data_IF_735548605072
#
_entry.id   IF_735548605072
#
_cell.length_a   1.000
_cell.length_b   1.000
_cell.length_c   1.000
_cell.angle_alpha   90.00
_cell.angle_beta   90.00
_cell.angle_gamma   90.00
#
_symmetry.space_group_name_H-M   'P 1'
#
loop_
_entity.id
_entity.type
_entity.pdbx_description
1 polymer ?
#
# COMPACT_ATOMS: atom_id res chain seq x y z
N UNK A 1 0.22 -20.14 -8.29
CA UNK A 1 -0.45 -19.22 -7.33
C UNK A 1 -2.23 -18.97 -8.11
N UNK A 2 -2.51 -19.92 -7.04
CA UNK A 2 -4.40 -19.81 -6.95
C UNK A 2 -5.03 -18.24 -6.98
N UNK A 3 -6.05 -18.63 -8.16
CA UNK A 3 -6.48 -17.20 -8.69
C UNK A 3 -7.77 -16.65 -7.13
N UNK A 4 -7.33 -16.06 -6.80
CA UNK A 4 -8.53 -15.47 -5.77
C UNK A 4 -9.36 -14.67 -6.10
N UNK A 5 -10.02 -14.77 -7.27
CA UNK A 5 -11.62 -14.43 -7.37
C UNK A 5 -11.92 -15.47 -8.16
N UNK A 6 -13.15 -16.11 -7.74
CA UNK A 6 -14.21 -17.27 -8.10
C UNK A 6 -15.49 -17.10 -8.90
N UNK A 7 -15.76 -15.65 -8.17
CA UNK A 7 -17.20 -14.91 -8.64
C UNK A 7 -16.92 -13.41 -9.13
N UNK A 8 -17.90 -13.00 -9.93
CA UNK A 8 -18.27 -11.83 -10.13
C UNK A 8 -18.11 -10.95 -8.99
N UNK A 9 -18.46 -11.44 -7.78
CA UNK A 9 -18.90 -10.72 -6.83
C UNK A 9 -17.54 -10.73 -5.99
N UNK A 10 -16.70 -11.41 -5.78
CA UNK A 10 -14.89 -11.45 -5.04
C UNK A 10 -14.28 -10.44 -6.35
N UNK A 11 -15.11 -10.12 -7.23
CA UNK A 11 -14.19 -9.20 -8.16
C UNK A 11 -14.66 -7.74 -7.55
N UNK A 12 -15.70 -7.81 -7.55
CA UNK A 12 -16.70 -6.63 -7.52
C UNK A 12 -16.00 -6.05 -6.13
N UNK A 13 -16.12 -6.73 -5.09
CA UNK A 13 -15.62 -6.41 -3.73
C UNK A 13 -13.74 -6.16 -3.60
N UNK A 14 -13.16 -6.57 -4.71
CA UNK A 14 -12.10 -6.55 -4.91
C UNK A 14 -12.07 -5.28 -5.27
N UNK A 15 -12.61 -4.66 -6.48
CA UNK A 15 -12.68 -3.33 -6.86
C UNK A 15 -13.30 -2.56 -6.11
N UNK A 16 -14.39 -2.84 -5.28
CA UNK A 16 -14.35 -2.05 -4.52
C UNK A 16 -13.45 -1.46 -2.94
N UNK A 17 -12.51 -2.77 -2.26
CA UNK A 17 -11.38 -2.66 -1.60
C UNK A 17 -10.43 -1.28 -2.63
N UNK A 18 -10.16 -1.60 -3.47
CA UNK A 18 -8.99 -1.05 -3.97
C UNK A 18 -9.27 0.18 -5.18
N UNK A 19 -10.72 0.30 -5.61
CA UNK A 19 -11.37 1.31 -6.10
C UNK A 19 -11.77 2.11 -5.43
N UNK A 20 -12.74 2.14 -4.24
CA UNK A 20 -13.85 2.88 -3.63
C UNK A 20 -12.66 3.89 -2.81
N UNK A 21 -13.34 4.98 -2.27
CA UNK A 21 -12.96 6.15 -1.75
C UNK A 21 -12.47 6.11 -0.20
N UNK A 22 -13.30 5.12 0.44
CA UNK A 22 -13.36 4.36 1.80
C UNK A 22 -12.40 3.16 1.73
N UNK A 23 -11.69 3.16 3.22
CA UNK A 23 -10.99 1.92 3.04
C UNK A 23 -11.56 1.62 4.93
N UNK A 24 -12.49 0.48 4.76
CA UNK A 24 -12.42 -0.33 5.85
C UNK A 24 -11.24 -1.03 6.97
N UNK A 25 -10.66 -0.30 7.99
CA UNK A 25 -9.66 -1.23 8.37
C UNK A 25 -9.49 -2.12 9.68
N UNK A 26 -8.65 -3.44 9.27
CA UNK A 26 -9.04 -3.67 10.49
C UNK A 26 -8.19 -3.05 11.58
N UNK A 27 -8.57 -3.01 12.47
CA UNK A 27 -7.97 -2.51 13.63
C UNK A 27 -6.61 -3.05 14.56
N UNK A 28 -6.92 -4.46 14.17
CA UNK A 28 -5.73 -5.39 14.73
C UNK A 28 -4.44 -4.84 13.83
N UNK A 29 -4.74 -5.34 12.40
CA UNK A 29 -3.80 -4.80 11.39
C UNK A 29 -3.08 -3.02 11.56
N UNK A 30 -3.68 -2.29 11.82
CA UNK A 30 -3.40 -0.78 12.35
C UNK A 30 -3.03 -1.29 13.43
N UNK A 31 -3.33 -1.31 14.47
CA UNK A 31 -2.34 -1.38 15.33
C UNK A 31 -1.24 -1.84 15.27
N UNK A 32 -0.72 -3.03 14.78
CA UNK A 32 0.66 -4.10 14.56
C UNK A 32 1.56 -3.20 13.88
N UNK A 33 1.01 -2.08 12.41
CA UNK A 33 2.03 -2.15 11.57
C UNK A 33 1.81 -0.47 11.24
N UNK A 34 0.68 0.14 11.50
CA UNK A 34 0.19 1.75 12.24
C UNK A 34 1.28 2.22 13.09
N UNK A 35 2.45 2.29 13.31
CA UNK A 35 2.89 2.97 14.52
C UNK A 35 3.60 3.89 14.05
N UNK A 36 3.76 4.75 15.46
CA UNK A 36 4.68 6.12 14.96
C UNK A 36 5.93 5.83 14.59
N UNK A 37 6.78 4.79 14.35
CA UNK A 37 8.10 4.30 13.70
C UNK A 37 7.63 4.29 12.06
N UNK A 38 6.23 3.76 11.62
CA UNK A 38 5.90 3.32 10.49
C UNK A 38 5.37 4.48 10.09
N UNK A 39 4.91 5.79 10.79
CA UNK A 39 4.49 6.68 9.67
C UNK A 39 5.39 7.86 9.26
N UNK A 40 6.82 7.84 9.42
CA UNK A 40 7.57 8.28 8.86
C UNK A 40 8.23 7.82 7.49
N UNK A 41 8.36 6.68 7.66
CA UNK A 41 8.42 5.89 6.41
C UNK A 41 7.49 5.95 5.36
N UNK A 42 6.25 6.00 5.53
CA UNK A 42 5.31 5.95 4.82
C UNK A 42 4.81 7.41 4.17
N UNK A 43 4.94 8.29 4.70
CA UNK A 43 4.97 9.86 4.78
C UNK A 43 5.82 10.17 3.47
N UNK A 44 7.52 9.37 3.77
CA UNK A 44 8.67 9.88 3.01
C UNK A 44 8.75 8.92 1.45
N UNK A 45 7.80 7.46 1.69
CA UNK A 45 7.89 6.67 0.67
C UNK A 45 6.69 7.28 -0.66
N UNK A 46 5.58 7.87 -0.09
CA UNK A 46 4.80 8.49 -0.46
C UNK A 46 5.49 9.67 -1.28
N UNK A 47 6.40 10.21 -0.89
CA UNK A 47 6.74 11.75 -1.49
C UNK A 47 7.63 11.24 -2.38
N UNK A 48 8.31 9.99 -2.86
CA UNK A 48 9.66 9.55 -3.87
C UNK A 48 8.06 8.69 -5.00
N UNK A 49 7.30 8.00 -4.40
CA UNK A 49 6.47 7.67 -5.32
C UNK A 49 5.59 8.52 -5.99
N UNK A 50 5.74 10.01 -5.92
CA UNK A 50 5.23 11.20 -6.27
C UNK A 50 6.11 11.10 -7.98
N UNK A 51 7.37 10.84 -7.99
CA UNK A 51 7.92 10.34 -9.25
C UNK A 51 7.69 9.12 -10.44
N UNK A 52 7.16 8.34 -9.70
CA UNK A 52 6.82 6.81 -10.61
C UNK A 52 5.50 7.14 -11.15
N UNK A 53 5.93 6.52 -12.41
CA UNK A 53 4.96 6.23 -13.61
C UNK A 53 4.32 5.15 -13.16
N UNK A 54 2.93 4.78 -12.52
CA UNK A 54 2.18 3.81 -11.85
C UNK A 54 1.50 3.08 -13.33
N UNK A 55 1.60 3.67 -14.42
CA UNK A 55 1.15 2.74 -15.38
C UNK A 55 2.16 1.63 -15.79
N UNK A 56 3.65 1.27 -15.11
CA UNK A 56 4.71 0.62 -15.25
C UNK A 56 4.87 0.09 -13.92
N UNK A 57 4.65 -1.16 -13.36
CA UNK A 57 4.42 -1.49 -12.04
C UNK A 57 6.61 -1.65 -11.86
N UNK A 58 6.55 -2.09 -13.16
CA UNK A 58 8.85 -2.44 -12.65
C UNK A 58 8.94 -0.88 -12.05
N UNK A 59 8.51 0.68 -12.70
CA UNK A 59 9.31 1.82 -12.02
C UNK A 59 8.86 1.46 -10.40
N UNK A 60 7.26 1.32 -10.02
CA UNK A 60 6.71 1.40 -8.81
C UNK A 60 7.92 0.42 -8.07
N UNK A 61 8.26 -0.44 -8.57
CA UNK A 61 9.02 -1.56 -7.63
C UNK A 61 10.60 -0.36 -7.38
N UNK A 62 10.87 0.06 -9.06
CA UNK A 62 12.57 0.24 -9.01
C UNK A 62 12.60 1.98 -7.95
N UNK A 63 11.27 2.78 -7.74
CA UNK A 63 11.07 3.34 -6.75
C UNK A 63 11.06 3.24 -5.18
N UNK A 64 10.51 2.24 -5.56
CA UNK A 64 10.47 1.68 -4.11
C UNK A 64 11.40 0.69 -3.36
N UNK A 65 12.34 0.23 -4.11
CA UNK A 65 13.34 -0.44 -3.65
C UNK A 65 14.47 0.54 -3.51
N UNK A 66 14.81 1.38 -4.11
CA UNK A 66 15.44 2.14 -4.13
C UNK A 66 15.55 2.90 -2.41
N UNK A 67 14.29 3.28 -2.84
CA UNK A 67 14.19 4.00 -0.75
C UNK A 67 14.28 3.03 -0.33
N UNK A 68 14.18 1.70 -0.03
CA UNK A 68 14.86 0.71 0.87
C UNK A 68 16.00 0.45 1.05
N UNK A 69 16.70 0.49 0.17
CA UNK A 69 18.62 0.42 -0.32
C UNK A 69 19.05 1.21 0.47
N UNK A 70 18.69 3.47 0.28
CA UNK A 70 18.77 4.33 1.03
C UNK A 70 18.49 4.13 2.28
N UNK A 71 17.46 3.43 2.66
CA UNK A 71 17.11 3.60 4.61
C UNK A 71 17.88 2.19 5.08
N UNK A 72 18.66 1.42 4.52
CA UNK A 72 19.02 0.26 5.26
C UNK A 72 18.19 -0.66 5.07
N UNK A 73 16.70 -0.57 4.64
CA UNK A 73 15.79 -1.18 4.88
C UNK A 73 15.21 -2.82 4.10
N UNK A 74 14.83 -3.59 4.35
CA UNK A 74 14.25 -4.52 3.40
C UNK A 74 12.90 -4.39 3.63
N UNK A 75 11.96 -4.77 2.09
CA UNK A 75 10.61 -4.85 1.79
C UNK A 75 9.87 -5.55 3.21
N UNK A 76 10.45 -6.81 4.05
CA UNK A 76 9.73 -6.64 5.08
C UNK A 76 8.92 -5.90 6.05
N UNK A 77 9.90 -5.27 6.30
CA UNK A 77 10.11 -3.82 7.06
C UNK A 77 8.73 -2.86 6.75
N UNK A 78 8.65 -2.85 5.75
CA UNK A 78 7.75 -1.89 5.15
C UNK A 78 6.51 -2.41 4.54
N UNK A 79 6.29 -3.33 4.00
CA UNK A 79 5.47 -4.07 3.24
C UNK A 79 4.12 -4.10 3.63
N UNK A 80 4.07 -4.47 4.67
CA UNK A 80 2.84 -4.78 5.51
C UNK A 80 2.57 -3.19 5.96
N UNK A 81 3.17 -2.59 6.67
CA UNK A 81 2.90 -1.05 6.52
C UNK A 81 2.05 -0.33 5.48
N UNK A 82 2.41 -0.89 4.09
CA UNK A 82 2.08 -0.33 2.98
C UNK A 82 0.82 -0.78 3.06
N UNK A 83 1.14 -2.08 2.84
CA UNK A 83 -0.74 -2.80 2.49
C UNK A 83 -1.71 -2.39 3.52
N UNK A 84 -1.59 -2.72 5.04
CA UNK A 84 -2.48 -2.00 6.15
C UNK A 84 -3.28 -0.42 4.96
N UNK A 85 -1.99 0.15 5.26
CA UNK A 85 -2.29 1.93 4.37
C UNK A 85 -3.38 1.98 3.14
N UNK A 86 -3.29 0.81 2.24
CA UNK A 86 -3.49 0.85 0.87
C UNK A 86 -4.88 0.10 0.76
N UNK A 87 -5.26 -1.04 1.89
CA UNK A 87 -6.14 -1.92 1.83
C UNK A 87 -6.46 -2.51 3.24
N UNK A 88 -6.62 -1.12 4.14
CA UNK A 88 -7.20 -1.57 5.13
C UNK A 88 -6.63 -2.87 6.28
N UNK A 89 -6.03 -3.38 5.10
CA UNK A 89 -5.49 -5.01 5.96
C UNK A 89 -4.34 -6.08 5.57
N UNK A 90 -3.82 -6.91 5.69
CA UNK A 90 -2.66 -7.44 5.72
C UNK A 90 -2.28 -8.46 4.24
N UNK A 91 -3.52 -9.01 4.15
CA UNK A 91 -4.02 -10.38 3.09
C UNK A 91 -4.40 -9.07 1.49
N UNK A 92 -3.36 -9.38 0.44
CA UNK A 92 -3.65 -8.77 -0.71
C UNK A 92 -3.20 -9.93 -1.93
N UNK A 93 -3.37 -9.09 -3.31
CA UNK A 93 -2.46 -9.61 -4.18
C UNK A 93 -0.63 -9.14 -4.06
N UNK A 94 -0.31 -9.47 -5.05
CA UNK A 94 1.04 -8.43 -4.58
C UNK A 94 1.16 -6.98 -4.83
N UNK A 95 2.08 -6.66 -4.22
CA UNK A 95 2.20 -5.45 -3.49
C UNK A 95 2.69 -4.25 -4.40
N UNK A 96 3.09 -4.79 -5.66
CA UNK A 96 2.77 -3.55 -6.80
C UNK A 96 2.06 -3.78 -8.06
N UNK A 97 1.35 -5.00 -7.92
CA UNK A 97 0.02 -5.27 -8.93
C UNK A 97 -1.26 -4.62 -8.50
N UNK A 98 -1.09 -4.54 -7.01
CA UNK A 98 -2.19 -3.17 -6.45
C UNK A 98 -1.54 -1.69 -6.78
N UNK A 99 -0.70 -1.84 -6.50
CA UNK A 99 -0.23 -0.04 -6.92
C UNK A 99 -0.63 0.21 -8.15
N UNK A 100 -0.53 -0.45 -8.70
CA UNK A 100 -0.44 -0.29 -10.69
C UNK A 100 -1.89 -0.07 -10.86
N UNK A 101 -2.60 -1.11 -10.22
CA UNK A 101 -4.11 -1.37 -10.34
C UNK A 101 -4.50 -0.06 -9.61
N UNK A 102 -4.15 0.53 -8.48
CA UNK A 102 -5.22 1.82 -7.93
C UNK A 102 -4.67 3.27 -8.60
N UNK A 103 -3.88 3.21 -9.51
CA UNK A 103 -2.98 4.14 -10.03
C UNK A 103 -2.23 4.86 -8.90
N UNK A 104 -1.61 6.64 -9.35
CA UNK A 104 -0.86 7.13 -8.56
C UNK A 104 -1.72 8.01 -7.49
N UNK A 105 -2.68 8.38 -7.38
CA UNK A 105 -3.25 9.58 -6.97
C UNK A 105 -4.03 8.93 -5.70
N UNK A 106 -4.51 7.79 -5.67
CA UNK A 106 -5.27 6.81 -4.77
C UNK A 106 -3.77 6.05 -4.00
N UNK A 107 -3.24 5.66 -4.65
CA UNK A 107 -2.01 5.02 -3.65
C UNK A 107 -1.30 6.07 -2.61
N UNK A 108 -0.78 7.19 -3.44
CA UNK A 108 -0.53 8.08 -2.49
C UNK A 108 -1.52 8.89 -1.40
N UNK A 109 -2.24 8.86 -1.54
CA UNK A 109 -3.46 9.70 -0.66
C UNK A 109 -3.48 8.41 0.36
N UNK A 110 -3.82 7.27 0.28
CA UNK A 110 -3.73 6.15 1.16
C UNK A 110 -2.63 5.98 2.17
N UNK A 111 -1.18 5.73 1.67
CA UNK A 111 -0.47 6.08 2.19
C UNK A 111 -0.29 7.16 2.74
N UNK A 112 -0.44 8.46 2.45
CA UNK A 112 -0.17 9.59 3.53
C UNK A 112 -1.46 9.45 4.72
N UNK A 113 -2.68 9.25 4.22
CA UNK A 113 -3.77 8.63 5.46
C UNK A 113 -3.05 7.47 6.30
N UNK A 114 -2.47 6.45 5.95
CA UNK A 114 -1.82 5.67 6.66
C UNK A 114 -0.74 6.09 7.73
N UNK A 115 -0.16 7.41 6.71
CA UNK A 115 1.02 7.71 7.88
C UNK A 115 0.44 8.59 9.06
N UNK A 116 -1.11 8.80 8.55
CA UNK A 116 -1.36 9.88 9.37
C UNK A 116 -2.07 8.97 10.36
N UNK A 117 -2.89 8.16 11.00
CA UNK A 117 -3.50 7.04 11.59
C UNK A 117 -1.75 6.44 12.46
N UNK A 118 -0.74 6.24 11.90
CA UNK A 118 0.34 5.54 12.57
C UNK A 118 0.97 6.89 13.75
N UNK A 119 0.28 8.14 13.73
CA UNK A 119 0.87 9.22 14.52
C UNK A 119 -0.14 9.19 15.48
N UNK A 120 -1.50 8.72 15.44
CA UNK A 120 -2.24 8.92 16.46
C UNK A 120 -3.38 9.61 15.86
#
# INVERSE_FOLDING_TARGET
LKPRARTLVDLAASARLYLGDEVEYDEKAVIKFLTSDTAALLSELADRLMMADFGRKDDIESVFNGFLEEKGLNLKAVAQPVRVALTGGTISPGLFDIMAFMGRDKCLARIREGARRAQG
#
